data_IF_885136220574
#
_entry.id   IF_885136220574
#
_cell.length_a   1.000
_cell.length_b   1.000
_cell.length_c   1.000
_cell.angle_alpha   90.00
_cell.angle_beta   90.00
_cell.angle_gamma   90.00
#
_symmetry.space_group_name_H-M   'P 1'
#
loop_
_entity.id
_entity.type
_entity.pdbx_description
1 polymer ?
#
# COMPACT_ATOMS: atom_id res chain seq x y z
N UNK A 1 -16.20 -9.35 -34.62
CA UNK A 1 -15.64 -9.76 -33.83
C UNK A 1 -15.62 -8.16 -33.08
N UNK A 2 -15.86 -8.46 -32.17
CA UNK A 2 -16.24 -6.85 -31.02
C UNK A 2 -15.04 -6.95 -30.27
N UNK A 3 -14.09 -5.66 -30.93
CA UNK A 3 -12.93 -5.13 -29.81
C UNK A 3 -13.65 -4.46 -28.80
N UNK A 4 -13.38 -4.61 -27.40
CA UNK A 4 -13.95 -4.37 -26.37
C UNK A 4 -12.98 -3.60 -26.12
N UNK A 5 -13.35 -2.16 -25.78
CA UNK A 5 -12.15 -1.22 -25.41
C UNK A 5 -11.99 -1.45 -23.94
N UNK A 6 -10.43 -1.30 -24.18
CA UNK A 6 -9.62 -1.64 -22.93
C UNK A 6 -10.00 -0.70 -21.85
N UNK A 7 -10.41 -0.96 -20.56
CA UNK A 7 -10.73 0.47 -19.26
C UNK A 7 -9.84 1.30 -19.17
N UNK A 8 -10.48 2.89 -19.42
CA UNK A 8 -9.23 3.85 -19.30
C UNK A 8 -8.17 3.15 -18.13
N UNK A 9 -6.97 3.64 -18.20
CA UNK A 9 -6.22 3.93 -17.18
C UNK A 9 -5.80 4.63 -16.52
N UNK A 10 -4.53 5.03 -15.52
CA UNK A 10 -4.59 6.00 -14.65
C UNK A 10 -3.27 5.31 -14.10
N UNK A 11 -2.20 6.85 -13.53
CA UNK A 11 -0.90 6.36 -12.96
C UNK A 11 -1.29 6.22 -11.14
N UNK A 12 -0.63 5.68 -10.61
CA UNK A 12 -0.70 5.63 -9.26
C UNK A 12 0.04 5.87 -8.48
N UNK A 13 0.65 6.72 -7.68
CA UNK A 13 1.78 6.71 -6.90
C UNK A 13 1.04 7.31 -5.44
N UNK A 14 2.33 7.43 -4.35
CA UNK A 14 2.17 7.66 -3.25
C UNK A 14 3.20 8.47 -2.65
N UNK A 15 2.51 9.25 -1.46
CA UNK A 15 3.71 9.94 -0.52
C UNK A 15 3.72 9.33 0.61
N UNK A 16 4.33 8.64 1.31
CA UNK A 16 4.96 8.28 2.65
C UNK A 16 5.39 9.23 3.63
N UNK A 17 4.80 9.28 4.97
CA UNK A 17 5.57 10.36 5.83
C UNK A 17 5.40 9.76 7.10
N UNK A 18 5.98 10.23 8.46
CA UNK A 18 5.82 9.61 9.03
C UNK A 18 6.63 8.73 9.89
N UNK A 19 7.55 7.82 9.16
CA UNK A 19 8.36 6.95 9.27
C UNK A 19 9.40 7.46 10.74
N UNK A 20 9.61 6.81 11.24
CA UNK A 20 10.20 6.97 12.76
C UNK A 20 12.15 7.24 12.59
N UNK A 21 12.24 6.10 11.46
CA UNK A 21 13.26 6.38 11.15
C UNK A 21 13.96 6.42 10.07
N UNK A 22 15.21 6.89 9.13
CA UNK A 22 15.41 6.38 7.23
C UNK A 22 15.96 4.36 7.77
N UNK A 23 16.14 3.69 9.10
CA UNK A 23 16.85 2.66 8.79
C UNK A 23 15.70 1.75 7.81
N UNK A 24 16.23 0.79 6.92
CA UNK A 24 15.46 -0.35 6.18
C UNK A 24 14.93 0.35 5.18
N UNK A 25 13.64 -0.26 4.88
CA UNK A 25 13.23 0.32 3.54
C UNK A 25 11.28 -0.19 4.09
N UNK A 26 10.85 0.93 3.27
CA UNK A 26 9.17 0.67 2.54
C UNK A 26 9.03 -0.76 1.40
N UNK A 27 8.24 -1.25 2.31
CA UNK A 27 7.11 -2.81 1.79
C UNK A 27 6.15 -2.08 1.30
N UNK A 28 5.61 -1.64 -0.15
CA UNK A 28 4.48 -1.35 -0.09
C UNK A 28 3.74 -2.30 -1.28
N UNK A 29 2.29 -2.60 -1.00
CA UNK A 29 1.70 -3.68 -2.22
C UNK A 29 0.48 -2.86 -2.57
N UNK A 30 0.18 -2.36 -3.75
CA UNK A 30 -1.12 -2.01 -4.66
C UNK A 30 -2.10 -3.43 -4.77
N UNK A 31 -3.42 -3.26 -4.45
CA UNK A 31 -4.46 -4.34 -4.46
C UNK A 31 -5.81 -4.25 -5.54
N UNK A 32 -5.98 -4.92 -6.29
CA UNK A 32 -7.25 -4.51 -6.45
C UNK A 32 -8.42 -5.61 -6.05
N UNK A 33 -7.78 -6.75 -5.39
CA UNK A 33 -8.52 -7.85 -4.42
C UNK A 33 -8.75 -7.63 -3.38
N UNK A 34 -9.80 -7.68 -3.02
CA UNK A 34 -10.14 -7.47 -1.27
C UNK A 34 -9.75 -8.74 -0.13
N UNK A 35 -9.52 -9.69 -0.88
CA UNK A 35 -9.38 -11.07 -0.12
C UNK A 35 -7.91 -11.35 -0.13
N UNK A 36 -6.85 -10.55 -0.91
CA UNK A 36 -5.52 -10.62 -0.97
C UNK A 36 -4.76 -9.66 -0.04
N UNK A 37 -5.75 -8.31 0.48
CA UNK A 37 -5.52 -7.52 1.07
C UNK A 37 -5.42 -7.50 2.80
N UNK A 38 -4.38 -7.32 3.49
CA UNK A 38 -3.50 -6.30 3.20
C UNK A 38 -2.33 -6.79 2.76
N UNK A 39 -2.26 -8.29 2.39
CA UNK A 39 -0.60 -8.48 2.54
C UNK A 39 -0.47 -8.93 0.85
N UNK A 40 -1.45 -9.49 0.34
CA UNK A 40 -1.18 -9.23 -1.98
C UNK A 40 -0.46 -10.23 -1.80
N UNK A 41 -0.04 -11.48 -1.16
CA UNK A 41 0.52 -12.53 -1.52
C UNK A 41 -0.11 -13.06 -2.25
N UNK A 42 -1.61 -13.50 -1.88
CA UNK A 42 -2.10 -14.45 -3.08
C UNK A 42 -2.95 -13.65 -4.53
N UNK A 43 -2.30 -12.12 -4.36
CA UNK A 43 -2.94 -11.87 -5.66
C UNK A 43 -1.90 -11.43 -6.69
N UNK A 44 -2.19 -11.79 -7.91
CA UNK A 44 -0.53 -12.15 -8.87
C UNK A 44 -0.88 -11.00 -9.90
N UNK A 45 -1.99 -10.24 -9.46
CA UNK A 45 -1.78 -8.84 -10.29
C UNK A 45 -1.19 -7.83 -9.11
N UNK A 46 -1.32 -8.64 -8.61
CA UNK A 46 -0.42 -6.77 -7.22
C UNK A 46 0.69 -6.73 -7.51
N UNK A 47 0.79 -5.33 -7.24
CA UNK A 47 2.31 -4.07 -7.21
C UNK A 47 3.13 -4.51 -6.30
N UNK A 48 3.97 -4.68 -6.19
CA UNK A 48 4.63 -4.98 -5.18
C UNK A 48 6.12 -3.40 -5.15
N UNK A 49 6.30 -3.12 -4.33
CA UNK A 49 8.01 -2.09 -4.40
C UNK A 49 8.38 -2.12 -2.65
N UNK A 50 9.56 -1.88 -3.11
CA UNK A 50 10.40 -1.86 -1.83
C UNK A 50 11.48 -0.57 -2.28
N UNK A 51 11.11 0.42 -1.07
CA UNK A 51 11.81 1.52 -1.01
C UNK A 51 12.94 1.99 -0.41
N UNK A 52 13.53 2.30 -0.32
CA UNK A 52 14.76 2.97 1.07
C UNK A 52 13.87 3.79 2.00
N UNK A 53 14.14 3.06 3.32
CA UNK A 53 13.24 4.63 3.95
C UNK A 53 13.56 5.51 3.78
N UNK A 54 13.01 7.18 4.42
CA UNK A 54 13.52 8.62 4.91
C UNK A 54 12.79 8.98 5.13
N UNK A 55 13.09 10.53 5.95
CA UNK A 55 12.00 11.22 6.19
C UNK A 55 10.18 11.24 5.01
N UNK A 56 11.05 11.42 3.57
CA UNK A 56 9.68 11.06 2.98
C UNK A 56 9.85 10.23 1.87
N UNK A 57 9.57 9.64 1.84
CA UNK A 57 8.98 8.18 0.53
C UNK A 57 7.83 8.78 -0.15
N UNK A 58 8.65 8.64 -1.41
CA UNK A 58 7.79 8.43 -2.95
C UNK A 58 7.71 7.16 -3.51
N UNK A 59 6.48 6.53 -3.51
CA UNK A 59 5.99 5.64 -4.26
C UNK A 59 5.60 5.70 -5.60
N UNK A 60 5.80 4.81 -6.72
CA UNK A 60 5.32 4.57 -8.17
C UNK A 60 5.19 3.51 -8.39
N UNK A 61 3.51 3.09 -8.40
CA UNK A 61 3.16 1.61 -9.30
C UNK A 61 2.61 1.63 -10.35
N UNK A 62 3.49 3.14 -11.24
CA UNK A 62 2.72 2.61 -12.19
C UNK A 62 0.99 3.35 -13.19
N UNK A 63 1.01 2.84 -13.91
CA UNK A 63 -0.27 2.86 -14.24
C UNK A 63 -1.05 1.69 -14.71
N UNK A 64 -2.47 1.70 -13.99
CA UNK A 64 -3.02 0.49 -13.99
C UNK A 64 -4.54 0.57 -14.41
N UNK A 65 -5.42 -0.11 -14.88
CA UNK A 65 -6.80 -0.11 -15.56
C UNK A 65 -7.68 0.63 -14.00
N UNK A 66 -8.76 1.59 -14.84
CA UNK A 66 -9.55 2.34 -13.87
C UNK A 66 -10.23 0.84 -13.05
N UNK A 67 -10.57 1.56 -11.44
CA UNK A 67 -10.94 0.24 -10.30
C UNK A 67 -11.14 1.05 -9.11
N UNK A 68 -11.16 0.26 -8.37
CA UNK A 68 -11.10 0.14 -6.96
C UNK A 68 -9.48 -0.51 -6.20
N UNK A 69 -8.82 0.12 -5.73
CA UNK A 69 -7.41 -0.24 -5.24
C UNK A 69 -7.14 0.08 -3.65
N UNK A 70 -6.37 -0.56 -3.22
CA UNK A 70 -5.53 -0.62 -1.62
C UNK A 70 -4.41 -0.58 -2.09
N UNK A 71 -3.46 0.25 -0.63
CA UNK A 71 -2.13 0.30 -0.59
C UNK A 71 -1.86 -0.08 0.69
N UNK A 72 -1.39 -1.21 1.10
CA UNK A 72 -0.83 -1.60 2.20
C UNK A 72 0.65 -1.31 2.41
N UNK A 73 1.36 -0.89 3.72
CA UNK A 73 2.73 -0.16 3.43
C UNK A 73 3.08 -0.95 4.74
N UNK A 74 4.86 -1.42 4.90
CA UNK A 74 5.29 -1.65 5.92
C UNK A 74 6.71 -0.99 6.04
N UNK A 75 6.96 -0.91 7.32
CA UNK A 75 8.61 -0.19 7.46
C UNK A 75 9.51 -1.34 7.95
N UNK A 76 9.97 -1.67 7.02
CA UNK A 76 10.98 -3.08 7.63
C UNK A 76 12.55 -2.84 7.92
N UNK A 77 12.36 -1.97 9.32
CA UNK A 77 13.80 -1.47 9.60
C UNK A 77 14.82 -2.20 9.71
N UNK A 78 14.52 -3.96 9.78
CA UNK A 78 15.55 -4.72 10.12
C UNK A 78 15.88 -5.71 8.39
N UNK A 79 15.42 -5.44 7.25
CA UNK A 79 14.86 -5.66 5.86
C UNK A 79 14.87 -7.07 6.27
N UNK A 80 13.94 -7.98 6.86
CA UNK A 80 13.70 -9.26 6.93
C UNK A 80 12.60 -9.64 5.98
N UNK A 81 12.13 -8.79 5.37
CA UNK A 81 11.06 -8.63 4.19
C UNK A 81 9.31 -8.68 4.73
N UNK A 82 9.35 -8.61 5.87
CA UNK A 82 7.96 -8.93 6.34
C UNK A 82 7.74 -8.34 7.65
N UNK A 83 6.33 -7.93 8.22
CA UNK A 83 6.16 -7.21 9.13
C UNK A 83 6.41 -7.73 10.70
N UNK A 84 7.27 -7.70 11.20
CA UNK A 84 7.45 -7.88 12.76
C UNK A 84 6.24 -7.84 13.63
N UNK A 85 5.94 -8.94 14.01
CA UNK A 85 5.13 -8.81 15.17
C UNK A 85 5.74 -9.59 16.78
N UNK A 86 4.90 -9.28 17.40
CA UNK A 86 4.97 -10.22 18.73
C UNK A 86 3.49 -9.80 18.96
N UNK A 87 3.24 -11.24 19.91
CA UNK A 87 1.80 -11.81 19.79
C UNK A 87 0.73 -10.74 19.31
N UNK A 88 0.54 -11.08 17.77
CA UNK A 88 -0.04 -10.38 16.69
C UNK A 88 0.34 -8.55 16.64
N UNK A 89 0.48 -8.06 17.76
CA UNK A 89 1.35 -6.85 17.73
C UNK A 89 2.00 -6.44 16.78
N UNK A 90 2.44 -5.42 15.48
CA UNK A 90 3.29 -5.03 14.92
C UNK A 90 4.41 -4.68 16.05
N UNK A 91 5.46 -4.63 15.71
CA UNK A 91 6.71 -4.24 16.23
C UNK A 91 7.56 -3.20 15.57
N UNK A 92 6.90 -3.14 13.91
CA UNK A 92 7.46 -1.98 13.06
C UNK A 92 6.91 -1.25 12.51
N UNK A 93 6.38 -0.73 11.67
CA UNK A 93 5.09 0.30 11.30
C UNK A 93 4.54 -0.03 10.40
N UNK A 94 3.41 0.41 9.95
CA UNK A 94 1.88 -0.16 9.01
C UNK A 94 1.87 1.36 8.38
N UNK A 95 1.05 1.15 7.49
CA UNK A 95 0.39 2.43 6.91
C UNK A 95 -0.59 1.90 5.84
N UNK A 96 -1.68 2.17 5.63
CA UNK A 96 -2.69 2.42 4.26
C UNK A 96 -3.03 3.29 3.72
N UNK A 97 -3.61 3.08 2.87
CA UNK A 97 -4.46 4.55 1.76
C UNK A 97 -5.73 4.89 2.39
N UNK A 98 -6.20 5.75 1.97
CA UNK A 98 -7.29 6.94 2.86
C UNK A 98 -6.46 6.96 3.95
N UNK A 99 -5.15 6.19 4.70
CA UNK A 99 -5.28 6.54 6.07
C UNK A 99 -6.35 5.97 6.69
N UNK A 100 -6.24 4.64 6.36
CA UNK A 100 -7.94 3.86 7.40
C UNK A 100 -7.52 3.52 8.30
N UNK A 101 -8.23 3.31 9.52
CA UNK A 101 -8.22 3.64 10.81
C UNK A 101 -7.65 1.91 11.17
N UNK A 102 -7.29 1.95 12.33
CA UNK A 102 -6.89 0.86 12.37
C UNK A 102 -7.38 0.29 13.91
N UNK A 103 -8.12 -0.57 14.20
CA UNK A 103 -8.58 -1.30 15.17
C UNK A 103 -7.74 -2.56 15.92
N UNK A 104 -8.97 -3.23 16.18
CA UNK A 104 -8.00 -5.20 16.88
C UNK A 104 -7.62 -5.53 15.61
N UNK A 105 -7.25 -5.05 14.69
CA UNK A 105 -6.71 -5.61 13.06
C UNK A 105 -6.34 -4.54 12.26
N UNK A 106 -5.78 -4.93 11.22
CA UNK A 106 -6.05 -4.36 9.61
C UNK A 106 -7.64 -3.76 9.01
N UNK A 107 -7.40 -2.57 8.57
CA UNK A 107 -8.84 -2.40 8.19
C UNK A 107 -9.23 -3.34 6.81
N UNK A 108 -10.62 -3.01 6.79
CA UNK A 108 -10.88 -4.04 5.67
C UNK A 108 -10.15 -2.93 4.22
N UNK A 109 -10.69 -4.18 3.48
CA UNK A 109 -9.95 -3.30 1.59
C UNK A 109 -11.04 -1.96 1.97
N UNK A 110 -12.59 -2.09 1.58
CA UNK A 110 -13.43 -0.69 1.21
C UNK A 110 -13.15 0.09 2.22
N UNK A 111 -12.21 -0.03 3.50
CA UNK A 111 -11.92 1.39 4.19
C UNK A 111 -10.39 2.29 3.80
N UNK A 112 -10.01 1.25 2.89
CA UNK A 112 -8.51 1.42 2.54
C UNK A 112 -8.61 1.82 0.95
N UNK A 113 -9.56 1.59 0.29
CA UNK A 113 -9.60 1.31 -1.26
C UNK A 113 -9.99 2.67 -1.51
N UNK A 114 -9.46 3.42 -2.56
CA UNK A 114 -9.26 4.35 -3.79
C UNK A 114 -10.01 4.06 -4.98
N UNK A 115 -10.68 5.19 -5.19
CA UNK A 115 -11.03 5.01 -6.87
C UNK A 115 -9.70 5.57 -8.04
N UNK A 116 -9.50 4.70 -8.91
CA UNK A 116 -8.26 5.19 -10.21
C UNK A 116 -9.37 5.39 -11.30
N UNK A 117 -9.11 6.68 -11.79
CA UNK A 117 -9.51 6.93 -13.10
C UNK A 117 -8.78 7.22 -14.51
N UNK A 118 -8.70 7.73 -15.30
CA UNK A 118 -7.76 8.37 -16.40
C UNK A 118 -6.83 9.40 -15.82
N UNK A 119 -7.74 9.86 -15.06
CA UNK A 119 -6.56 11.17 -13.99
C UNK A 119 -5.15 10.62 -13.31
N UNK A 120 -5.28 9.52 -13.10
CA UNK A 120 -4.58 8.67 -12.17
C UNK A 120 -5.23 8.94 -10.63
N UNK A 121 -4.41 8.49 -9.49
CA UNK A 121 -4.70 8.51 -8.31
C UNK A 121 -3.31 9.12 -7.39
N UNK A 122 -2.67 9.92 -6.82
CA UNK A 122 -1.90 10.17 -5.82
C UNK A 122 -2.36 10.18 -4.71
N UNK A 123 -1.94 9.73 -3.28
CA UNK A 123 -2.33 9.39 -2.18
C UNK A 123 -1.25 9.44 -1.30
N UNK A 124 -1.98 10.38 -0.03
CA UNK A 124 -0.69 10.51 0.54
C UNK A 124 -1.23 9.77 2.10
N UNK A 125 -0.07 9.29 2.45
CA UNK A 125 -0.41 7.93 3.57
C UNK A 125 0.87 8.11 4.76
N UNK A 126 0.12 8.09 5.95
CA UNK A 126 0.54 8.15 6.82
C UNK A 126 1.49 7.04 7.34
N UNK A 127 2.98 6.58 7.87
CA UNK A 127 3.22 5.26 8.57
C UNK A 127 2.72 5.94 10.05
N UNK A 128 2.21 4.64 10.57
CA UNK A 128 2.11 4.62 12.07
C UNK A 128 2.60 3.50 12.37
N UNK A 129 3.01 3.74 14.03
CA UNK A 129 3.70 2.65 14.91
C UNK A 129 2.66 2.68 16.37
N UNK A 130 2.77 1.46 16.75
CA UNK A 130 2.27 1.17 18.60
C UNK A 130 3.21 1.18 19.37
N UNK A 131 4.29 1.64 19.35
CA UNK A 131 5.54 1.95 20.16
C UNK A 131 7.17 2.18 19.72
#
# INVERSE_FOLDING_TARGET
MLLGSAPPQGEVSATVTGLRSAKGQVLACLTARPKAFPKCESDPEARALSVPAGQSVELSFGTVPSGRYAIALIHDENANGKLDKRLMIPREGFGFSQNAPVGLGPPSFANAAFAVGASGEHQSIRMRYLF
#
